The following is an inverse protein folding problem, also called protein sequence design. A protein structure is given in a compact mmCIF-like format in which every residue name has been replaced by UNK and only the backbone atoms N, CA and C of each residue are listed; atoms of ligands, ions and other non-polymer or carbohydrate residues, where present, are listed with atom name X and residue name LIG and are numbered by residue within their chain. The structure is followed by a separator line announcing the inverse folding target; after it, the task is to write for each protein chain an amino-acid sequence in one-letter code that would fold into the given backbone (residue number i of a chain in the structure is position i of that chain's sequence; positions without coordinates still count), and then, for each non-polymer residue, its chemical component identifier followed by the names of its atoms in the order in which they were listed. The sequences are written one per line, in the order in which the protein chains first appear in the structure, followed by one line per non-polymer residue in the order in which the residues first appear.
data_IF_734218004763
#
_entry.id   IF_734218004763
#
_cell.length_a   1.000
_cell.length_b   1.000
_cell.length_c   1.000
_cell.angle_alpha   90.00
_cell.angle_beta   90.00
_cell.angle_gamma   90.00
#
_symmetry.space_group_name_H-M   'P 1'
#
loop_
_entity.id
_entity.type
_entity.pdbx_description
1 polymer ?
#
# COMPACT_ATOMS: atom_id res chain seq x y z
N UNK A 1 6.66 18.32 0.62
CA UNK A 1 7.60 17.17 0.42
C UNK A 1 6.81 15.78 1.38
N UNK A 2 7.44 14.80 1.21
CA UNK A 2 6.81 13.87 1.93
C UNK A 2 6.96 13.52 3.90
N UNK A 3 8.29 14.42 4.16
CA UNK A 3 8.69 14.77 5.30
C UNK A 3 7.86 15.40 5.84
N UNK A 4 7.37 16.82 5.12
CA UNK A 4 6.18 17.66 5.91
C UNK A 4 4.66 17.24 5.75
N UNK A 5 4.35 16.53 4.81
CA UNK A 5 3.51 15.65 5.04
C UNK A 5 3.24 14.93 6.30
N UNK A 6 4.36 14.12 6.56
CA UNK A 6 4.39 13.72 7.75
C UNK A 6 4.51 14.27 9.18
N UNK A 7 5.13 15.39 9.16
CA UNK A 7 5.90 16.41 10.04
C UNK A 7 3.83 17.07 10.25
N UNK A 8 3.36 17.40 8.80
CA UNK A 8 2.02 18.15 9.54
C UNK A 8 1.03 16.86 10.14
N UNK A 9 1.12 16.12 9.85
CA UNK A 9 -0.13 14.68 10.32
C UNK A 9 0.27 14.62 11.64
N UNK A 10 1.54 14.63 12.11
CA UNK A 10 2.33 14.47 13.46
C UNK A 10 1.94 15.28 14.42
N UNK A 11 1.79 17.10 13.83
CA UNK A 11 0.97 18.48 14.35
C UNK A 11 -0.04 17.77 14.77
N UNK A 12 -0.87 17.64 13.95
CA UNK A 12 -2.03 16.90 14.33
C UNK A 12 -2.34 16.21 15.39
N UNK A 13 -1.70 15.58 15.88
CA UNK A 13 -1.33 14.25 16.66
C UNK A 13 -2.13 12.79 16.14
N UNK A 14 -1.58 12.84 14.78
CA UNK A 14 -2.81 12.17 14.17
C UNK A 14 -1.79 10.54 13.99
N UNK A 15 -2.25 9.18 13.51
CA UNK A 15 -1.87 8.82 13.15
C UNK A 15 -2.12 8.04 12.11
N UNK A 16 -1.48 7.68 10.91
CA UNK A 16 -2.21 7.50 9.79
C UNK A 16 -1.05 5.83 9.01
N UNK A 17 -1.99 4.78 8.68
CA UNK A 17 -1.52 3.60 8.35
C UNK A 17 -2.44 3.51 6.98
N UNK A 18 -1.65 3.09 6.04
CA UNK A 18 -2.39 1.96 5.09
C UNK A 18 -2.07 1.04 4.82
N UNK A 19 -2.86 -0.36 4.35
CA UNK A 19 -2.84 -1.24 4.15
C UNK A 19 -3.65 -2.26 2.26
N UNK A 20 -2.78 -2.90 1.92
CA UNK A 20 -3.70 -3.74 0.88
C UNK A 20 -3.34 -5.28 1.29
N UNK A 21 -4.26 -5.67 0.75
CA UNK A 21 -4.56 -7.15 0.43
C UNK A 21 -5.89 -7.54 -0.38
N UNK A 22 -5.96 -8.68 -0.33
CA UNK A 22 -6.90 -9.22 -1.54
C UNK A 22 -8.00 -8.69 -1.73
N UNK A 23 -9.16 -8.19 -0.76
CA UNK A 23 -10.45 -7.41 -0.86
C UNK A 23 -9.71 -5.74 -1.13
N UNK A 24 -8.70 -5.65 -1.06
CA UNK A 24 -8.11 -4.10 -1.59
C UNK A 24 -7.75 -3.09 -0.76
N UNK A 25 -7.57 -1.55 -0.83
CA UNK A 25 -6.67 -0.82 -0.38
C UNK A 25 -7.63 -0.39 1.04
N UNK A 26 -7.13 0.08 2.10
CA UNK A 26 -7.63 0.77 3.47
C UNK A 26 -6.79 1.62 3.75
N UNK A 27 -6.80 2.65 3.99
CA UNK A 27 -6.50 4.09 4.74
C UNK A 27 -6.59 4.16 5.97
N UNK A 28 -6.38 4.05 6.93
CA UNK A 28 -6.92 4.49 8.69
C UNK A 28 -6.01 5.52 9.16
N UNK A 29 -7.30 6.52 9.42
CA UNK A 29 -6.60 7.74 10.23
C UNK A 29 -6.82 7.71 11.89
N UNK A 30 -6.19 7.89 12.90
CA UNK A 30 -6.29 8.25 14.08
C UNK A 30 -6.24 9.35 14.21
N UNK A 31 -7.17 10.17 15.35
CA UNK A 31 -6.83 11.75 15.29
C UNK A 31 -7.79 12.27 16.54
N UNK A 32 -7.53 13.01 17.21
CA UNK A 32 -8.37 13.65 17.98
C UNK A 32 -9.52 14.82 17.33
N UNK A 33 -10.34 14.60 17.81
CA UNK A 33 -12.12 14.93 17.29
C UNK A 33 -11.98 16.27 16.78
N UNK A 34 -11.03 17.36 17.30
CA UNK A 34 -10.85 18.50 17.28
C UNK A 34 -9.76 19.08 15.99
N UNK A 35 -9.42 17.88 16.06
CA UNK A 35 -8.34 18.42 14.48
C UNK A 35 -8.59 17.44 13.34
N UNK A 36 -9.41 16.51 12.95
CA UNK A 36 -10.41 15.88 12.35
C UNK A 36 -10.19 16.22 10.85
N UNK A 37 -10.78 18.00 10.93
CA UNK A 37 -10.95 18.18 9.71
C UNK A 37 -9.48 18.68 8.64
N UNK A 38 -8.65 18.85 9.85
CA UNK A 38 -7.19 19.29 9.07
C UNK A 38 -6.50 18.20 8.50
N UNK A 39 -6.70 17.01 9.70
CA UNK A 39 -6.28 15.27 9.14
C UNK A 39 -6.30 14.75 8.00
N UNK A 40 -8.02 15.19 8.00
CA UNK A 40 -8.64 14.73 6.77
C UNK A 40 -8.42 15.20 5.44
N UNK A 41 -8.03 16.64 5.52
CA UNK A 41 -7.71 17.21 4.22
C UNK A 41 -6.28 16.93 3.95
N UNK A 42 -5.50 16.76 4.80
CA UNK A 42 -4.29 15.90 4.18
C UNK A 42 -4.38 14.68 3.67
N UNK A 43 -5.23 13.61 4.17
CA UNK A 43 -5.11 12.29 3.73
C UNK A 43 -6.39 12.84 2.25
N UNK A 44 -6.81 13.96 2.21
CA UNK A 44 -7.50 14.29 0.88
C UNK A 44 -6.51 14.48 -0.41
N UNK A 45 -5.61 15.55 0.04
CA UNK A 45 -4.45 15.56 -0.62
C UNK A 45 -3.61 14.61 -1.26
N UNK A 46 -3.34 13.88 -0.47
CA UNK A 46 -2.79 12.65 -0.74
C UNK A 46 -2.78 11.85 -1.49
N UNK A 47 -4.32 11.74 -1.21
CA UNK A 47 -5.24 10.80 -2.66
C UNK A 47 -5.78 11.56 -3.40
N UNK A 48 -5.60 12.52 -3.65
CA UNK A 48 -5.81 13.45 -5.07
C UNK A 48 -4.59 14.22 -6.09
N UNK A 49 -3.90 14.53 -5.15
CA UNK A 49 -2.44 14.68 -5.73
C UNK A 49 -0.99 13.91 -5.13
N UNK A 50 -1.10 12.37 -5.91
CA UNK A 50 -0.03 11.46 -5.17
C UNK A 50 1.17 11.97 -6.36
N UNK A 51 2.08 12.10 -5.27
CA UNK A 51 3.29 13.22 -6.27
C UNK A 51 4.02 11.69 -6.44
N UNK A 52 4.22 10.37 -5.92
CA UNK A 52 4.72 9.19 -6.93
C UNK A 52 6.40 9.36 -7.35
N UNK A 53 7.04 10.42 -6.74
CA UNK A 53 8.67 10.34 -7.23
C UNK A 53 9.42 9.10 -7.54
N UNK A 54 9.79 8.93 -9.01
CA UNK A 54 10.86 8.22 -8.92
C UNK A 54 11.45 7.46 -7.88
N UNK A 55 12.33 7.97 -7.30
CA UNK A 55 13.67 8.08 -6.19
C UNK A 55 12.77 6.75 -5.18
N UNK A 56 11.38 7.54 -4.80
CA UNK A 56 10.33 6.54 -3.50
C UNK A 56 10.02 5.45 -4.25
N UNK A 57 9.47 5.36 -4.90
CA UNK A 57 8.71 4.00 -5.54
C UNK A 57 10.36 2.90 -6.03
N UNK A 58 11.36 3.38 -6.33
CA UNK A 58 12.73 2.64 -6.25
C UNK A 58 13.10 2.31 -5.19
N UNK A 59 13.65 3.51 -4.52
CA UNK A 59 13.37 2.52 -2.49
C UNK A 59 12.73 1.75 -1.99
N UNK A 60 11.19 1.65 -2.28
CA UNK A 60 10.22 0.68 -1.93
C UNK A 60 10.03 -0.62 -2.64
N UNK A 61 10.25 -1.03 -3.84
CA UNK A 61 11.03 -1.38 -4.70
C UNK A 61 11.64 -1.97 -4.24
N UNK A 62 13.34 -1.90 -3.99
CA UNK A 62 14.39 -2.19 -3.21
C UNK A 62 13.98 -2.91 -2.17
N UNK A 63 13.60 -2.18 -0.98
CA UNK A 63 13.51 -2.78 0.12
C UNK A 63 12.39 -4.00 -0.02
N UNK A 64 11.50 -3.97 -0.62
CA UNK A 64 10.88 -5.34 -0.97
C UNK A 64 11.40 -6.20 -2.01
N UNK A 65 12.67 -6.29 -2.61
CA UNK A 65 13.39 -6.83 -3.19
C UNK A 65 14.40 -7.71 -1.99
N UNK A 66 14.60 -6.77 -1.46
CA UNK A 66 15.32 -7.17 -0.26
C UNK A 66 14.84 -7.77 0.78
N UNK A 67 13.63 -7.77 1.12
CA UNK A 67 12.74 -8.71 2.14
C UNK A 67 12.52 -9.99 1.55
N UNK A 68 12.29 -10.20 0.57
CA UNK A 68 11.70 -11.41 -0.62
C UNK A 68 12.45 -12.80 -0.40
N UNK A 69 14.05 -12.27 -0.14
CA UNK A 69 15.35 -13.61 0.34
C UNK A 69 14.86 -13.82 1.99
N UNK A 70 14.57 -12.82 2.60
CA UNK A 70 14.33 -13.53 3.99
C UNK A 70 12.98 -14.27 4.17
N UNK A 71 11.91 -13.70 3.47
CA UNK A 71 10.94 -14.70 3.31
C UNK A 71 11.20 -15.86 3.15
N UNK A 72 11.44 -16.09 2.23
CA UNK A 72 12.02 -17.18 1.55
C UNK A 72 13.13 -18.60 2.70
N UNK A 73 14.07 -17.83 3.19
CA UNK A 73 14.56 -18.54 4.41
C UNK A 73 13.43 -19.01 5.59
N UNK A 74 12.82 -18.34 5.63
CA UNK A 74 11.58 -19.09 6.71
C UNK A 74 10.46 -19.97 5.93
N UNK A 75 10.71 -21.23 6.99
CA UNK A 75 10.03 -21.85 6.52
C UNK A 75 8.77 -22.00 6.56
N UNK A 76 8.10 -21.59 7.42
CA UNK A 76 6.10 -21.38 7.40
C UNK A 76 5.75 -20.59 6.49
N UNK A 77 6.48 -19.49 5.87
CA UNK A 77 6.24 -18.08 4.70
C UNK A 77 6.14 -19.22 3.72
N UNK A 78 7.13 -19.83 3.04
CA UNK A 78 7.18 -20.76 2.22
C UNK A 78 5.90 -21.97 2.01
N UNK A 79 5.98 -22.65 3.39
CA UNK A 79 4.91 -23.51 3.60
C UNK A 79 3.38 -22.83 2.85
N UNK A 80 3.06 -21.39 3.77
CA UNK A 80 1.82 -20.90 3.61
C UNK A 80 1.93 -20.69 1.93
N UNK A 81 2.99 -20.26 0.94
CA UNK A 81 3.05 -19.47 0.17
C UNK A 81 2.47 -20.68 -0.95
N UNK A 82 3.24 -21.82 -0.94
CA UNK A 82 3.06 -23.12 -1.33
C UNK A 82 1.30 -23.96 -1.33
N UNK A 83 1.22 -23.60 -0.30
CA UNK A 83 -0.26 -24.09 0.31
C UNK A 83 -1.36 -23.45 -0.52
N UNK A 84 -1.29 -21.66 -0.59
CA UNK A 84 -1.89 -21.18 -1.11
C UNK A 84 -1.95 -21.74 -2.41
N UNK A 85 -1.15 -21.73 -3.23
CA UNK A 85 -0.61 -21.93 -4.79
C UNK A 85 -1.89 -23.45 -5.15
N UNK A 86 -1.58 -24.31 -4.15
CA UNK A 86 -2.24 -25.92 -4.02
C UNK A 86 -3.32 -25.87 -3.82
N UNK A 87 -3.67 -25.05 -3.23
CA UNK A 87 -5.54 -25.05 -2.41
C UNK A 87 -6.58 -23.69 -3.37
N UNK A 88 -5.76 -22.73 -4.16
CA UNK A 88 -6.70 -21.73 -4.75
C UNK A 88 -6.13 -21.93 -6.42
N UNK A 89 -7.39 -21.99 -7.87
CA UNK A 89 -7.13 -22.35 -8.85
C UNK A 89 -6.17 -21.35 -9.40
N UNK A 90 -5.17 -21.50 -10.34
CA UNK A 90 -4.13 -20.65 -10.70
C UNK A 90 -4.48 -19.14 -11.43
N UNK A 91 -5.56 -19.37 -11.92
CA UNK A 91 -6.62 -18.30 -12.56
C UNK A 91 -7.22 -17.05 -11.08
N UNK A 92 -7.10 -17.61 -10.05
CA UNK A 92 -7.50 -16.84 -9.06
C UNK A 92 -6.32 -15.90 -8.24
N UNK A 93 -6.60 -14.97 -7.69
CA UNK A 93 -5.71 -13.91 -7.39
C UNK A 93 -5.02 -14.45 -6.12
N UNK A 94 -5.74 -15.21 -5.36
CA UNK A 94 -5.43 -16.09 -3.95
C UNK A 94 -4.56 -17.15 -4.04
N UNK A 95 -4.10 -17.69 -5.35
CA UNK A 95 -3.05 -18.52 -5.77
C UNK A 95 -1.60 -17.79 -6.02
N UNK A 96 -1.55 -16.51 -5.81
CA UNK A 96 -0.52 -15.71 -5.59
C UNK A 96 0.67 -15.37 -4.48
N UNK A 97 1.31 -14.91 -4.67
CA UNK A 97 2.17 -14.23 -3.16
C UNK A 97 1.50 -12.60 -3.74
N UNK A 98 0.79 -12.32 -2.37
CA UNK A 98 -0.03 -10.80 -2.18
C UNK A 98 1.39 -9.21 -2.50
N UNK A 99 2.50 -9.93 -1.56
CA UNK A 99 3.63 -9.03 -1.79
C UNK A 99 4.49 -8.83 -3.32
N UNK A 100 3.97 -9.82 -4.60
CA UNK A 100 4.54 -9.83 -5.88
C UNK A 100 5.78 -11.26 -5.25
N UNK A 101 6.26 -11.21 -6.68
CA UNK A 101 7.40 -12.13 -6.58
C UNK A 101 8.44 -11.08 -6.85
N UNK A 102 9.98 -11.83 -7.05
CA UNK A 102 10.76 -11.26 -7.41
C UNK A 102 10.84 -10.06 -8.74
N UNK A 103 10.04 -11.27 -9.54
CA UNK A 103 10.14 -10.90 -11.07
C UNK A 103 9.03 -9.99 -11.39
N UNK A 104 7.85 -9.90 -10.85
CA UNK A 104 6.91 -9.26 -10.37
C UNK A 104 7.13 -7.68 -10.15
N UNK A 105 8.04 -7.85 -9.20
CA UNK A 105 8.32 -6.43 -8.25
C UNK A 105 9.37 -5.61 -9.30
N UNK A 106 10.60 -5.92 -9.44
CA UNK A 106 11.14 -5.81 -10.81
C UNK A 106 10.77 -4.75 -11.31
N UNK A 107 8.96 -5.45 -11.88
CA UNK A 107 8.49 -4.27 -13.29
C UNK A 107 7.88 -3.37 -12.64
N UNK A 108 7.62 -2.96 -11.17
CA UNK A 108 7.19 -1.58 -10.45
C UNK A 108 7.89 -0.61 -10.79
N UNK A 109 7.42 0.57 -11.87
CA UNK A 109 8.04 1.79 -11.62
C UNK A 109 6.94 2.88 -11.29
N UNK A 110 7.04 4.09 -11.37
CA UNK A 110 6.84 5.38 -11.33
C UNK A 110 5.34 5.11 -12.18
N UNK A 111 5.28 5.04 -13.59
CA UNK A 111 4.15 5.00 -14.40
C UNK A 111 3.11 3.62 -13.96
N UNK A 112 3.56 2.48 -14.38
CA UNK A 112 3.26 1.54 -13.44
C UNK A 112 1.96 1.78 -12.21
N UNK A 113 3.17 2.31 -11.41
CA UNK A 113 2.06 2.60 -9.64
C UNK A 113 0.79 3.74 -9.96
N UNK A 114 1.01 4.96 -10.78
CA UNK A 114 0.18 5.95 -11.71
C UNK A 114 -0.77 5.55 -12.83
N UNK A 115 -0.59 4.43 -13.05
CA UNK A 115 -2.04 3.94 -14.14
C UNK A 115 -2.39 2.82 -13.32
N UNK A 116 -2.24 2.34 -12.25
CA UNK A 116 -2.46 1.58 -10.86
C UNK A 116 -3.58 2.66 -10.37
N UNK A 117 -3.02 3.47 -9.53
CA UNK A 117 -4.20 4.43 -9.20
C UNK A 117 -4.66 5.44 -10.26
N UNK A 118 -4.79 5.74 -11.25
CA UNK A 118 -5.74 6.24 -11.84
C UNK A 118 -6.58 5.38 -12.49
N UNK A 119 -6.48 4.01 -12.50
CA UNK A 119 -7.20 2.82 -13.07
C UNK A 119 -8.57 2.27 -11.67
N UNK A 120 -8.07 2.39 -10.60
CA UNK A 120 -8.48 1.71 -9.58
C UNK A 120 -8.73 3.10 -8.03
N UNK A 121 -8.17 3.77 -7.65
CA UNK A 121 -8.52 4.83 -6.80
C UNK A 121 -9.18 5.61 -7.30
N UNK A 122 -10.89 5.29 -6.69
CA UNK A 122 -11.75 6.22 -7.55
C UNK A 122 -12.55 6.49 -6.46
N UNK A 123 -13.34 7.76 -6.35
CA UNK A 123 -14.42 8.12 -5.40
C UNK A 123 -15.89 6.95 -5.82
N UNK A 124 -16.13 6.78 -6.63
CA UNK A 124 -16.99 5.73 -6.82
C UNK A 124 -16.92 4.01 -6.23
N UNK A 125 -15.51 3.93 -5.69
CA UNK A 125 -15.20 2.41 -5.40
C UNK A 125 -14.64 2.57 -4.23
N UNK A 126 -14.76 4.19 -3.54
CA UNK A 126 -14.21 4.18 -1.85
C UNK A 126 -15.76 4.18 -1.03
N UNK A 127 -15.16 3.70 0.23
CA UNK A 127 -16.40 4.06 1.40
C UNK A 127 -15.39 5.05 2.54
N UNK A 128 -15.48 5.84 2.88
CA UNK A 128 -15.08 6.74 4.50
C UNK A 128 -15.99 5.96 5.33
N UNK A 129 -15.32 5.88 6.73
CA UNK A 129 -16.25 4.97 7.78
C UNK A 129 -15.66 6.05 9.06
N UNK A 130 -16.32 6.84 9.70
CA UNK A 130 -15.85 7.78 10.63
C UNK A 130 -16.65 7.59 12.10
N UNK A 131 -16.10 6.75 12.69
CA UNK A 131 -16.19 6.99 14.30
C UNK A 131 -16.25 7.44 15.41
#
# INVERSE_FOLDING_TARGET
SAEEFAAELERCGATLDAHADHPGVRVSLEVPASRLAKALGLVAEALRAPAFAESEIERLVGNRLDEIPHEQANPSRRAAKQLSKELFPATARMSRPRLGTEETVRRIDAAAVRAFFDAHIRPATATAVIV
#
